data_IF_332661770010
#
_entry.id   IF_332661770010
#
_cell.length_a   1.000
_cell.length_b   1.000
_cell.length_c   1.000
_cell.angle_alpha   90.00
_cell.angle_beta   90.00
_cell.angle_gamma   90.00
#
_symmetry.space_group_name_H-M   'P 1'
#
loop_
_entity.id
_entity.type
_entity.pdbx_description
1 polymer ?
#
# COMPACT_ATOMS: atom_id res chain seq x y z
N UNK A 1 13.55 25.79 5.09
CA UNK A 1 12.90 25.06 4.24
C UNK A 1 12.56 24.26 5.14
N UNK A 2 10.94 24.10 5.22
CA UNK A 2 9.75 22.78 5.93
C UNK A 2 9.84 21.77 6.01
N UNK A 3 10.25 21.46 7.10
CA UNK A 3 10.52 19.63 7.25
C UNK A 3 9.89 18.78 6.22
N UNK A 4 8.55 19.15 6.07
CA UNK A 4 7.54 18.53 4.69
C UNK A 4 8.08 17.93 3.31
N UNK A 5 8.67 19.03 3.11
CA UNK A 5 9.57 19.39 1.92
C UNK A 5 10.91 18.54 2.04
N UNK A 6 11.17 18.03 2.43
CA UNK A 6 12.95 17.77 3.11
C UNK A 6 12.49 15.89 2.78
N UNK A 7 11.38 15.53 3.37
CA UNK A 7 11.31 14.56 2.86
C UNK A 7 11.39 13.55 1.62
N UNK A 8 9.95 15.17 0.95
CA UNK A 8 9.69 14.33 -0.27
C UNK A 8 10.93 14.54 -1.27
N UNK A 9 11.23 15.66 -1.10
CA UNK A 9 12.56 15.68 -2.12
C UNK A 9 13.87 14.93 -1.65
N UNK A 10 14.17 14.10 -0.08
CA UNK A 10 14.81 13.35 -0.53
C UNK A 10 14.57 11.87 -1.24
N UNK A 11 13.26 11.28 -1.03
CA UNK A 11 12.34 10.77 -1.61
C UNK A 11 12.42 10.67 -3.20
N UNK A 12 12.01 12.13 -3.71
CA UNK A 12 12.01 12.03 -5.18
C UNK A 12 13.27 12.17 -5.94
N UNK A 13 14.92 12.62 -5.31
CA UNK A 13 16.37 11.63 -5.85
C UNK A 13 16.12 10.52 -5.82
N UNK A 14 16.05 9.59 -4.98
CA UNK A 14 16.28 8.54 -4.59
C UNK A 14 15.29 7.43 -5.60
N UNK A 15 14.01 8.37 -6.05
CA UNK A 15 13.09 7.76 -7.41
C UNK A 15 13.70 8.34 -8.45
N UNK A 16 14.72 9.42 -8.58
CA UNK A 16 15.40 9.69 -9.98
C UNK A 16 16.40 9.05 -10.49
N UNK A 17 17.03 8.70 -9.11
CA UNK A 17 18.49 7.86 -9.29
C UNK A 17 17.66 6.68 -10.27
N UNK A 18 18.82 6.20 -11.44
CA UNK A 18 18.75 4.87 -12.13
C UNK A 18 19.51 3.62 -12.17
N UNK A 19 20.54 4.61 -10.56
CA UNK A 19 21.42 3.43 -9.55
C UNK A 19 21.02 2.72 -8.97
N UNK A 20 21.25 1.31 -8.94
CA UNK A 20 20.49 0.70 -7.96
C UNK A 20 21.50 0.63 -6.62
N UNK A 21 22.55 1.36 -6.82
CA UNK A 21 23.11 1.11 -5.35
C UNK A 21 23.02 3.02 -4.86
N UNK A 22 22.36 3.56 -5.52
CA UNK A 22 21.99 5.03 -4.49
C UNK A 22 22.07 5.13 -3.16
N UNK A 23 22.96 5.32 -2.79
CA UNK A 23 22.42 5.94 -1.34
C UNK A 23 22.90 7.54 -1.21
N UNK A 24 21.64 8.24 -0.73
CA UNK A 24 22.25 9.61 -0.23
C UNK A 24 23.33 9.79 0.64
N UNK A 25 24.16 10.22 0.27
CA UNK A 25 25.75 10.50 1.52
C UNK A 25 25.53 11.17 2.62
N UNK A 26 26.22 10.79 3.31
CA UNK A 26 26.25 11.39 4.65
C UNK A 26 25.59 12.92 4.94
N UNK A 27 26.61 13.55 4.09
CA UNK A 27 26.67 15.09 4.04
C UNK A 27 25.32 15.40 3.09
N UNK A 28 24.66 15.04 2.22
CA UNK A 28 23.80 15.22 1.76
C UNK A 28 22.63 15.01 2.77
N UNK A 29 22.44 13.82 3.57
CA UNK A 29 21.42 13.60 4.82
C UNK A 29 21.15 14.41 5.67
N UNK A 30 22.26 14.95 5.99
CA UNK A 30 22.75 16.17 7.02
C UNK A 30 22.10 17.49 6.67
N UNK A 31 22.44 17.60 5.00
CA UNK A 31 21.84 19.00 5.10
C UNK A 31 20.35 19.09 4.61
N UNK A 32 19.71 17.66 3.93
CA UNK A 32 18.39 17.73 3.99
C UNK A 32 17.93 18.04 5.42
N UNK A 33 17.99 17.07 6.22
CA UNK A 33 17.51 16.87 7.85
C UNK A 33 18.74 17.60 9.14
N UNK A 34 19.22 18.14 9.23
CA UNK A 34 19.90 18.44 9.95
C UNK A 34 20.96 17.65 10.89
N UNK A 35 20.59 16.30 10.76
CA UNK A 35 20.71 15.40 12.03
C UNK A 35 21.61 14.23 10.85
N UNK A 36 22.43 13.54 11.79
CA UNK A 36 23.52 12.44 11.22
C UNK A 36 22.21 11.10 11.07
N UNK A 37 22.52 10.32 10.17
CA UNK A 37 21.61 9.43 9.86
C UNK A 37 22.08 8.49 10.84
N UNK A 38 23.50 8.12 11.17
CA UNK A 38 23.36 7.22 12.57
C UNK A 38 22.65 7.45 13.74
N UNK A 39 22.94 9.34 13.76
CA UNK A 39 22.50 9.57 15.05
C UNK A 39 21.11 9.11 15.13
N UNK A 40 20.37 8.99 13.94
CA UNK A 40 18.68 9.46 14.06
C UNK A 40 18.35 7.83 13.62
N UNK A 41 19.16 6.60 13.43
CA UNK A 41 19.09 5.40 13.90
C UNK A 41 18.96 4.98 15.21
N UNK A 42 20.08 5.98 15.96
CA UNK A 42 20.52 5.40 16.90
C UNK A 42 19.33 5.88 18.43
N UNK A 43 18.46 6.72 17.88
CA UNK A 43 17.53 7.64 18.47
C UNK A 43 16.05 6.71 18.08
N UNK A 44 16.08 6.59 16.76
CA UNK A 44 15.00 5.10 17.10
C UNK A 44 15.36 3.95 17.52
N UNK A 45 16.49 3.25 17.89
CA UNK A 45 16.32 2.11 18.85
C UNK A 45 16.06 2.60 20.45
N UNK A 46 16.71 3.61 20.27
CA UNK A 46 16.15 4.19 21.62
C UNK A 46 14.61 4.62 22.01
N UNK A 47 13.98 5.33 20.82
CA UNK A 47 12.39 5.01 21.44
C UNK A 47 11.47 4.01 21.25
N UNK A 48 11.63 2.68 20.04
CA UNK A 48 11.62 1.53 20.49
C UNK A 48 11.52 0.53 21.74
N UNK A 49 12.77 1.11 22.53
CA UNK A 49 13.26 0.12 23.54
C UNK A 49 12.14 1.02 24.70
N UNK A 50 12.09 2.04 24.87
CA UNK A 50 11.56 3.06 25.29
C UNK A 50 9.66 2.95 26.02
N UNK A 51 9.40 2.65 24.63
CA UNK A 51 7.84 2.79 24.19
C UNK A 51 7.55 0.79 24.56
N UNK A 52 8.72 -0.14 24.34
CA UNK A 52 8.50 -1.21 25.20
C UNK A 52 8.39 -1.65 26.41
N UNK A 53 9.72 -0.76 27.16
CA UNK A 53 9.33 -1.09 28.61
C UNK A 53 8.16 -0.25 28.93
N UNK A 54 8.18 0.77 28.67
CA UNK A 54 7.17 1.65 29.41
C UNK A 54 5.43 1.08 29.37
N UNK A 55 5.04 0.58 27.63
CA UNK A 55 4.40 -0.28 27.60
C UNK A 55 3.82 -1.33 27.78
N UNK A 56 4.70 -2.02 27.61
CA UNK A 56 4.83 -3.64 26.89
C UNK A 56 4.31 -3.69 25.53
N UNK A 57 4.62 -5.18 25.07
CA UNK A 57 3.62 -5.73 23.84
C UNK A 57 1.86 -5.39 24.14
N UNK A 58 1.70 -4.24 23.80
CA UNK A 58 0.28 -4.13 23.73
C UNK A 58 0.18 -3.18 22.19
N UNK A 59 -1.32 -3.52 22.23
CA UNK A 59 -1.66 -3.36 21.26
C UNK A 59 -1.61 -1.95 20.77
N UNK A 60 -1.58 -0.83 21.25
CA UNK A 60 -0.75 0.64 21.47
C UNK A 60 0.01 0.36 21.29
N UNK A 61 0.93 -0.03 22.05
CA UNK A 61 2.37 -0.10 21.43
C UNK A 61 2.62 -0.07 20.58
N UNK A 62 2.55 -1.25 19.33
CA UNK A 62 2.89 -2.20 18.13
C UNK A 62 1.91 -1.25 17.22
N UNK A 63 1.04 -0.68 17.91
CA UNK A 63 0.90 0.42 16.69
C UNK A 63 1.64 1.68 16.45
N UNK A 64 2.09 2.06 17.33
CA UNK A 64 3.57 3.23 17.30
C UNK A 64 4.55 2.30 16.29
N UNK A 65 4.56 1.49 17.12
CA UNK A 65 6.10 0.82 16.62
C UNK A 65 5.28 0.71 15.10
N UNK A 66 4.82 0.18 14.62
CA UNK A 66 4.03 -0.21 13.02
C UNK A 66 4.63 1.58 12.55
N UNK A 67 4.23 2.52 12.68
CA UNK A 67 4.62 3.92 12.19
C UNK A 67 6.02 4.49 12.34
N UNK A 68 7.01 3.96 13.41
CA UNK A 68 8.27 4.28 13.54
C UNK A 68 9.11 3.55 12.65
N UNK A 69 8.63 1.85 12.41
CA UNK A 69 9.35 1.37 11.70
C UNK A 69 9.00 1.50 10.15
N UNK A 70 7.66 2.40 9.56
CA UNK A 70 7.56 2.44 8.13
C UNK A 70 8.70 4.03 7.80
N UNK A 71 8.63 4.74 9.11
CA UNK A 71 9.35 5.75 8.87
C UNK A 71 10.56 5.60 9.26
N UNK A 72 11.41 4.70 9.65
CA UNK A 72 12.50 4.08 9.84
C UNK A 72 12.72 3.41 8.54
N UNK A 73 12.16 2.52 7.67
CA UNK A 73 12.57 1.65 6.65
C UNK A 73 12.52 2.91 5.47
N UNK A 74 11.60 3.79 5.36
CA UNK A 74 11.70 4.72 4.22
C UNK A 74 13.20 5.57 4.72
N UNK A 75 13.41 6.10 5.63
CA UNK A 75 14.51 6.97 5.92
C UNK A 75 15.86 5.79 4.99
N UNK A 76 15.53 4.33 5.79
CA UNK A 76 16.65 3.51 5.16
C UNK A 76 16.84 3.31 3.41
N UNK A 77 16.05 3.48 3.18
CA UNK A 77 15.29 2.89 1.47
C UNK A 77 15.96 3.82 0.84
N UNK A 78 16.96 5.46 0.95
CA UNK A 78 17.04 6.22 0.65
C UNK A 78 19.00 6.62 1.20
N UNK A 79 18.62 6.32 2.43
CA UNK A 79 20.10 6.52 2.88
C UNK A 79 21.36 5.30 3.05
N UNK A 80 20.50 3.82 3.66
CA UNK A 80 21.26 2.56 3.63
C UNK A 80 20.37 1.33 2.97
N UNK A 81 20.41 1.81 2.01
CA UNK A 81 19.33 0.46 1.18
C UNK A 81 19.93 -1.24 2.02
N UNK A 82 18.70 -1.75 2.53
CA UNK A 82 19.03 -3.27 2.82
C UNK A 82 19.70 -3.83 1.69
N UNK A 83 20.89 -4.30 1.65
CA UNK A 83 21.17 -5.71 0.32
C UNK A 83 20.60 -6.57 0.82
N UNK A 84 19.44 -6.78 0.56
CA UNK A 84 18.09 -7.95 0.31
C UNK A 84 18.45 -8.95 -1.21
N UNK A 85 18.16 -9.77 -1.05
CA UNK A 85 19.04 -10.54 -2.29
C UNK A 85 17.72 -10.64 -3.37
N UNK A 86 16.95 -9.81 -2.98
CA UNK A 86 15.84 -9.03 -4.72
C UNK A 86 15.86 -7.95 -4.66
N UNK A 87 16.11 -7.40 -5.65
CA UNK A 87 17.05 -5.88 -6.30
C UNK A 87 15.83 -5.31 -6.62
N UNK A 88 14.71 -6.02 -6.83
CA UNK A 88 13.20 -5.70 -7.30
C UNK A 88 12.56 -4.98 -6.10
N UNK A 89 12.68 -5.21 -5.15
CA UNK A 89 11.66 -5.31 -3.50
C UNK A 89 12.44 -3.97 -3.07
N UNK A 90 13.23 -3.38 -3.45
CA UNK A 90 13.93 -1.87 -2.46
C UNK A 90 12.91 -0.70 -3.49
N UNK A 91 12.87 -0.87 -4.64
CA UNK A 91 12.28 0.35 -5.31
C UNK A 91 10.94 -0.17 -5.21
N UNK A 92 10.05 -1.42 -5.48
CA UNK A 92 8.70 -1.18 -5.05
C UNK A 92 8.39 -1.25 -3.78
N UNK A 93 9.18 -1.21 -2.55
CA UNK A 93 8.97 -0.68 -1.32
C UNK A 93 9.17 0.88 -1.40
N UNK A 94 9.97 1.31 -2.04
CA UNK A 94 10.20 2.89 -2.16
C UNK A 94 8.86 3.45 -2.70
N UNK A 95 8.66 2.80 -3.85
CA UNK A 95 7.11 3.55 -4.73
C UNK A 95 6.06 3.05 -3.73
N UNK A 96 5.91 2.04 -3.55
CA UNK A 96 4.99 2.02 -2.39
C UNK A 96 4.57 2.50 -1.35
N UNK A 97 5.60 2.98 -0.41
CA UNK A 97 6.02 4.12 0.66
C UNK A 97 5.03 5.40 0.12
N UNK A 98 5.82 5.88 -0.96
CA UNK A 98 5.52 6.76 -1.72
C UNK A 98 3.75 7.10 -1.83
N UNK A 99 3.62 6.00 -2.34
CA UNK A 99 2.03 5.90 -2.48
C UNK A 99 0.99 6.45 -0.91
N UNK A 100 1.58 5.22 -0.03
CA UNK A 100 1.06 5.48 0.80
C UNK A 100 0.86 6.89 1.78
N UNK A 101 2.03 7.44 1.52
CA UNK A 101 1.90 9.14 2.03
C UNK A 101 1.74 9.51 1.08
N UNK A 102 0.96 9.44 0.09
CA UNK A 102 0.52 10.10 -1.05
C UNK A 102 1.24 11.32 -1.39
N UNK A 103 2.17 10.20 -2.13
CA UNK A 103 3.71 11.53 -2.82
C UNK A 103 2.99 11.88 -4.01
N UNK A 104 1.75 11.42 -4.77
CA UNK A 104 1.15 11.83 -5.88
C UNK A 104 0.37 13.32 -5.56
N UNK A 105 -0.01 13.53 -4.63
CA UNK A 105 -0.91 14.68 -3.90
C UNK A 105 0.15 15.93 -3.78
N UNK A 106 1.05 15.49 -3.08
CA UNK A 106 2.31 16.81 -3.04
C UNK A 106 2.21 17.42 -3.76
N UNK A 107 2.68 18.66 -3.61
CA UNK A 107 2.87 19.58 -4.98
C UNK A 107 4.40 19.69 -5.26
N UNK A 108 5.31 18.73 -6.35
CA UNK A 108 5.67 18.50 -6.45
C UNK A 108 6.50 19.30 -8.02
N UNK A 109 7.24 19.52 -8.40
CA UNK A 109 7.30 20.39 -9.80
C UNK A 109 7.56 19.26 -10.92
N UNK A 110 8.11 17.97 -10.78
CA UNK A 110 7.89 16.78 -11.38
C UNK A 110 7.60 15.61 -11.23
N UNK A 111 6.51 15.52 -11.27
CA UNK A 111 5.04 14.12 -11.06
C UNK A 111 5.34 13.24 -12.13
N UNK A 112 5.71 13.70 -13.45
CA UNK A 112 6.01 12.68 -14.79
C UNK A 112 6.38 11.64 -14.29
N UNK A 113 7.65 12.23 -13.89
CA UNK A 113 8.70 10.82 -13.75
C UNK A 113 8.18 9.75 -12.46
N UNK A 114 7.91 10.75 -11.44
CA UNK A 114 7.00 9.73 -10.21
C UNK A 114 5.71 8.54 -10.88
N UNK A 115 5.26 9.32 -11.70
CA UNK A 115 3.93 8.66 -12.40
C UNK A 115 4.07 7.80 -13.46
N UNK A 116 4.96 8.02 -14.44
CA UNK A 116 5.48 7.18 -14.73
C UNK A 116 5.76 5.86 -14.50
N UNK A 117 7.10 6.05 -13.31
CA UNK A 117 7.51 4.45 -12.76
C UNK A 117 6.60 4.09 -11.69
N UNK A 118 5.73 4.72 -11.18
CA UNK A 118 4.81 4.39 -10.55
C UNK A 118 3.76 3.08 -11.27
N UNK A 119 3.24 3.60 -12.48
CA UNK A 119 2.73 3.23 -13.21
C UNK A 119 3.19 1.53 -13.44
N UNK A 120 4.65 1.45 -13.88
CA UNK A 120 5.44 0.58 -14.43
C UNK A 120 5.78 -0.87 -13.16
N UNK A 121 5.59 -0.31 -12.03
CA UNK A 121 5.80 -0.89 -11.00
C UNK A 121 4.34 -1.33 -9.87
N UNK A 122 4.16 -2.91 -10.50
CA UNK A 122 3.11 -3.08 -9.83
C UNK A 122 2.70 -2.84 -8.23
N UNK A 123 2.71 -1.68 -8.01
CA UNK A 123 3.06 -0.83 -6.47
C UNK A 123 2.19 -1.19 -5.58
N UNK A 124 1.08 -1.59 -5.98
CA UNK A 124 -0.09 -2.26 -4.75
C UNK A 124 -0.11 -3.99 -5.22
N UNK A 125 1.10 -4.55 -6.00
CA UNK A 125 1.38 -5.71 -5.69
C UNK A 125 2.01 -6.12 -5.19
N UNK A 126 3.12 -5.19 -4.82
CA UNK A 126 4.12 -5.34 -3.86
C UNK A 126 3.30 -6.39 -2.47
N UNK A 127 4.08 -7.45 -2.00
CA UNK A 127 4.07 -8.01 -0.74
C UNK A 127 4.37 -6.76 0.69
N UNK A 128 5.08 -5.64 0.26
CA UNK A 128 5.63 -5.10 1.34
C UNK A 128 4.15 -3.86 1.23
N UNK A 129 3.48 -3.50 0.49
CA UNK A 129 2.40 -3.03 0.27
C UNK A 129 1.29 -3.78 1.36
N UNK A 130 0.98 -4.49 1.21
CA UNK A 130 0.06 -5.83 1.78
C UNK A 130 0.76 -5.97 3.11
N UNK A 131 1.84 -6.27 3.66
CA UNK A 131 2.55 -6.03 5.06
C UNK A 131 1.96 -4.88 5.67
N UNK A 132 2.74 -3.71 5.08
CA UNK A 132 2.14 -2.26 5.85
C UNK A 132 0.46 -2.16 5.93
N UNK A 133 -0.83 -2.35 4.53
CA UNK A 133 -1.86 -1.90 4.78
C UNK A 133 -2.61 -3.22 5.98
N UNK A 134 -1.91 -4.27 6.00
CA UNK A 134 -2.35 -5.22 7.58
C UNK A 134 -1.90 -4.94 9.08
N UNK A 135 -0.93 -4.07 9.03
CA UNK A 135 -0.42 -3.30 10.01
C UNK A 135 -1.23 -2.35 10.31
N UNK A 136 -1.29 -1.15 9.52
CA UNK A 136 -2.13 0.03 9.16
C UNK A 136 -3.85 -0.43 9.11
N UNK A 137 -4.08 -0.70 9.96
CA UNK A 137 -5.61 -1.22 10.16
C UNK A 137 -6.52 -0.38 9.37
N UNK A 138 -6.95 -0.16 8.53
CA UNK A 138 -7.66 0.23 7.67
C UNK A 138 -9.09 0.07 8.18
N UNK A 139 -9.50 1.68 8.34
CA UNK A 139 -11.34 1.50 8.53
C UNK A 139 -11.92 2.30 8.04
N UNK A 140 -13.32 2.40 7.93
CA UNK A 140 -14.84 2.97 7.15
C UNK A 140 -14.38 4.49 6.68
N UNK A 141 -13.80 5.23 7.25
CA UNK A 141 -13.32 6.29 7.19
C UNK A 141 -11.31 6.56 6.83
N UNK A 142 -10.82 6.15 6.88
CA UNK A 142 -9.32 5.36 6.25
C UNK A 142 -8.48 5.00 7.85
N UNK A 143 -7.02 5.10 8.01
CA UNK A 143 -6.10 4.37 8.57
C UNK A 143 -6.99 4.80 10.24
N UNK A 144 -6.91 3.72 10.88
CA UNK A 144 -7.30 3.53 11.90
C UNK A 144 -6.38 4.25 13.39
N UNK A 145 -5.81 5.47 12.92
CA UNK A 145 -5.85 5.67 14.62
C UNK A 145 -6.80 6.94 14.69
N UNK A 146 -7.15 7.23 16.01
CA UNK A 146 -7.73 8.10 16.55
C UNK A 146 -6.36 9.40 16.65
N UNK A 147 -6.33 10.15 15.83
CA UNK A 147 -5.18 10.96 15.44
C UNK A 147 -4.66 11.27 16.92
N UNK A 148 -5.37 11.66 17.85
CA UNK A 148 -5.49 12.63 19.14
C UNK A 148 -4.21 11.37 19.66
N UNK A 149 -4.95 9.88 19.53
CA UNK A 149 -4.23 8.69 20.80
C UNK A 149 -2.61 8.72 20.63
N UNK A 150 -2.53 8.69 18.96
CA UNK A 150 -1.13 8.70 18.60
C UNK A 150 -0.12 9.94 18.34
N UNK A 151 -0.68 11.17 18.30
CA UNK A 151 0.17 12.30 18.08
C UNK A 151 0.78 12.54 20.02
N UNK A 152 -0.56 12.29 20.76
CA UNK A 152 -0.20 12.36 22.22
C UNK A 152 0.50 11.39 22.70
N UNK A 153 1.12 9.93 21.71
CA UNK A 153 1.46 9.43 22.58
C UNK A 153 3.33 9.44 22.03
N UNK A 154 2.93 9.84 20.95
CA UNK A 154 4.40 10.63 20.43
C UNK A 154 5.06 11.56 20.78
N UNK A 155 4.20 12.95 21.93
CA UNK A 155 4.59 13.88 22.23
C UNK A 155 5.19 13.33 24.01
N UNK A 156 4.21 12.62 24.60
CA UNK A 156 4.69 11.92 25.57
C UNK A 156 5.98 11.11 25.80
N UNK A 157 6.14 10.37 25.05
CA UNK A 157 7.42 9.56 24.56
C UNK A 157 8.90 10.59 24.01
N UNK A 158 8.27 11.34 23.50
CA UNK A 158 9.65 12.24 23.04
C UNK A 158 9.96 12.85 24.43
N UNK A 159 8.76 13.78 25.23
CA UNK A 159 8.90 14.41 26.33
C UNK A 159 9.66 13.75 27.69
N UNK A 160 9.71 12.37 27.28
CA UNK A 160 10.01 11.53 28.74
C UNK A 160 11.72 11.10 28.21
N UNK A 161 12.16 11.04 26.48
CA UNK A 161 13.22 10.85 26.01
C UNK A 161 14.26 12.17 26.11
N UNK A 162 13.44 13.44 26.41
CA UNK A 162 14.59 14.54 26.34
C UNK A 162 14.62 14.84 28.46
N UNK A 163 13.87 14.32 28.71
CA UNK A 163 14.08 14.49 30.33
C UNK A 163 15.16 13.42 31.23
N UNK A 164 15.43 12.46 30.32
CA UNK A 164 16.38 11.57 30.45
C UNK A 164 17.88 11.75 29.57
N UNK A 165 18.11 12.57 28.60
CA UNK A 165 18.94 13.12 27.68
C UNK A 165 19.34 14.57 27.47
N UNK A 166 20.74 14.21 27.38
CA UNK A 166 21.28 15.92 27.40
C UNK A 166 21.37 16.45 26.11
N UNK A 167 21.05 15.54 24.84
CA UNK A 167 21.14 16.12 23.00
C UNK A 167 19.82 16.54 23.00
N UNK A 168 19.30 17.42 23.14
CA UNK A 168 18.08 17.73 23.23
C UNK A 168 17.74 17.88 21.61
N UNK A 169 18.93 18.77 20.96
CA UNK A 169 18.27 19.50 19.56
C UNK A 169 18.30 18.14 18.72
N UNK A 170 18.96 17.54 18.60
CA UNK A 170 18.99 15.88 17.54
C UNK A 170 17.72 14.93 18.09
N UNK A 171 16.86 15.19 19.21
CA UNK A 171 15.29 15.01 19.51
C UNK A 171 14.39 15.66 19.14
N UNK A 172 14.73 17.06 18.83
CA UNK A 172 13.68 17.62 18.45
C UNK A 172 13.95 17.31 17.08
N UNK A 173 14.45 17.25 16.02
CA UNK A 173 14.86 17.14 14.69
C UNK A 173 14.47 15.54 14.44
N UNK A 174 14.36 14.18 15.24
CA UNK A 174 13.76 13.41 14.91
C UNK A 174 12.15 13.59 15.20
N UNK A 175 11.96 13.65 15.94
CA UNK A 175 10.59 14.06 16.47
C UNK A 175 9.65 14.70 15.38
N UNK A 176 10.26 15.65 14.80
CA UNK A 176 10.08 16.70 13.47
C UNK A 176 9.51 15.86 12.49
N UNK A 177 10.41 14.91 12.36
CA UNK A 177 10.39 13.95 11.03
C UNK A 177 9.49 13.07 11.40
N UNK A 178 9.57 12.21 12.48
CA UNK A 178 8.34 11.43 12.81
C UNK A 178 6.82 11.91 12.75
N UNK A 179 6.65 13.73 13.12
CA UNK A 179 5.30 13.55 13.11
C UNK A 179 5.15 14.04 11.60
N UNK A 180 6.12 14.36 10.70
CA UNK A 180 5.43 15.15 9.74
C UNK A 180 5.58 13.89 8.86
N UNK A 181 6.21 12.59 8.34
CA UNK A 181 5.70 11.37 7.99
C UNK A 181 4.40 10.53 8.28
N UNK A 182 3.77 11.31 9.82
CA UNK A 182 3.02 10.67 10.34
C UNK A 182 1.54 11.66 9.67
N UNK A 183 1.99 12.84 9.86
CA UNK A 183 0.94 13.64 8.99
C UNK A 183 0.74 13.59 7.02
N UNK A 184 1.69 13.13 7.02
CA UNK A 184 1.57 12.44 5.51
C UNK A 184 0.68 11.76 5.60
N UNK A 185 1.31 10.17 6.37
CA UNK A 185 0.64 9.16 6.72
C UNK A 185 -1.29 9.20 6.98
N UNK A 186 -2.07 9.99 7.40
CA UNK A 186 -3.00 10.66 7.93
C UNK A 186 -3.56 11.50 7.07
N UNK A 187 -2.92 11.95 6.07
CA UNK A 187 -3.27 12.59 4.99
C UNK A 187 -3.29 14.00 5.56
N UNK A 188 -3.20 14.59 6.39
CA UNK A 188 -3.20 16.15 7.12
C UNK A 188 -2.21 17.06 5.99
N UNK A 189 -1.21 16.71 5.76
CA UNK A 189 -0.64 17.46 4.67
C UNK A 189 -0.43 17.35 3.17
N UNK A 190 -1.61 16.47 2.91
CA UNK A 190 -1.82 16.09 1.03
C UNK A 190 -2.24 17.06 0.30
N UNK A 191 -2.79 18.00 0.84
CA UNK A 191 -3.45 19.56 0.02
C UNK A 191 -4.32 19.30 -0.63
N UNK A 192 -5.20 18.29 -0.60
CA UNK A 192 -6.22 18.13 -1.69
C UNK A 192 -7.63 17.44 -1.21
N UNK A 193 -8.37 17.79 -1.32
CA UNK A 193 -9.70 17.39 -0.44
C UNK A 193 -10.32 16.11 -1.33
N UNK A 194 -10.88 14.91 -0.43
CA UNK A 194 -11.38 14.30 -1.61
C UNK A 194 -11.94 14.43 -2.37
N UNK A 195 -11.87 14.74 -4.20
CA UNK A 195 -12.91 15.10 -4.58
C UNK A 195 -13.92 14.34 -5.56
N UNK A 196 -14.92 14.23 -5.35
CA UNK A 196 -15.93 13.55 -5.77
C UNK A 196 -15.89 13.80 -7.56
N UNK A 197 -15.10 13.86 -8.27
CA UNK A 197 -15.39 13.59 -9.69
C UNK A 197 -14.81 12.07 -10.77
N UNK A 198 -15.27 12.17 -11.96
CA UNK A 198 -14.98 10.86 -12.90
C UNK A 198 -13.88 11.10 -13.34
N UNK A 199 -13.36 11.84 -12.34
CA UNK A 199 -11.77 12.07 -12.50
C UNK A 199 -11.30 10.50 -11.61
N UNK A 200 -11.68 10.21 -10.86
CA UNK A 200 -11.12 9.14 -9.80
C UNK A 200 -10.73 7.71 -10.48
N UNK A 201 -10.94 7.64 -11.70
CA UNK A 201 -10.62 6.57 -12.23
C UNK A 201 -9.31 6.90 -12.61
N UNK A 202 -8.79 8.26 -12.85
CA UNK A 202 -7.53 8.92 -13.99
C UNK A 202 -6.66 9.23 -12.22
N UNK A 203 -7.22 9.05 -11.04
CA UNK A 203 -6.63 9.25 -10.23
C UNK A 203 -5.63 7.92 -9.26
N UNK A 204 -4.38 7.79 -9.53
CA UNK A 204 -3.97 6.86 -8.68
C UNK A 204 -4.20 7.02 -7.41
N UNK A 205 -5.53 6.00 -7.01
CA UNK A 205 -6.23 6.80 -5.40
C UNK A 205 -4.87 5.61 -3.91
N UNK A 206 -4.69 6.94 -3.57
CA UNK A 206 -4.21 6.51 -2.29
C UNK A 206 -5.21 5.49 -1.56
N UNK A 207 -4.06 4.23 -1.16
CA UNK A 207 -5.12 3.38 -0.26
C UNK A 207 -6.26 4.05 0.31
N UNK A 208 -6.02 4.62 1.51
CA UNK A 208 -7.15 5.37 2.38
C UNK A 208 -8.08 5.68 1.38
N UNK A 209 -8.26 6.45 0.26
CA UNK A 209 -9.20 6.91 -0.40
C UNK A 209 -10.34 5.70 -1.17
N UNK A 210 -9.07 4.57 -2.04
CA UNK A 210 -9.64 3.11 -2.81
C UNK A 210 -10.75 2.72 -1.12
N UNK A 211 -10.19 2.52 0.08
CA UNK A 211 -10.86 1.76 0.98
C UNK A 211 -12.18 2.84 1.44
N UNK A 212 -12.01 3.92 1.36
CA UNK A 212 -13.06 5.21 1.97
C UNK A 212 -13.84 4.89 0.34
N UNK A 213 -13.92 5.03 -0.32
CA UNK A 213 -14.87 5.18 -1.79
C UNK A 213 -15.51 3.67 -1.47
N UNK A 214 -15.16 2.47 -1.13
CA UNK A 214 -15.74 1.31 -0.83
C UNK A 214 -16.51 1.15 0.22
N UNK A 215 -15.95 2.35 1.15
CA UNK A 215 -16.86 2.10 2.31
C UNK A 215 -18.48 2.93 2.32
N UNK A 216 -17.78 4.04 1.94
CA UNK A 216 -18.57 4.95 1.38
C UNK A 216 -19.79 5.12 0.78
N UNK A 217 -19.56 4.74 -0.47
CA UNK A 217 -20.13 4.94 -1.90
C UNK A 217 -20.23 3.79 -2.74
N UNK A 218 -20.86 2.61 -2.32
CA UNK A 218 -20.86 1.05 -2.81
C UNK A 218 -20.77 1.70 -4.29
N UNK A 219 -21.71 2.02 -4.89
CA UNK A 219 -22.66 2.07 -6.06
C UNK A 219 -21.47 2.85 -7.25
N UNK A 220 -20.62 3.86 -6.29
CA UNK A 220 -19.76 4.79 -7.43
C UNK A 220 -18.57 4.07 -7.37
N UNK A 221 -17.75 2.78 -6.48
CA UNK A 221 -16.77 1.86 -6.48
C UNK A 221 -16.94 0.68 -7.37
N UNK A 222 -18.30 0.46 -7.80
CA UNK A 222 -18.62 -0.76 -8.05
C UNK A 222 -18.96 -0.30 -9.75
N UNK A 223 -19.21 1.11 -10.20
CA UNK A 223 -19.11 1.54 -11.04
C UNK A 223 -17.64 1.89 -11.73
N UNK A 224 -16.82 2.48 -11.06
CA UNK A 224 -15.68 2.71 -11.16
C UNK A 224 -14.71 0.91 -11.69
N UNK A 225 -15.02 0.15 -10.72
CA UNK A 225 -14.14 -1.24 -10.74
C UNK A 225 -14.59 -1.73 -12.14
N UNK A 226 -16.44 -1.45 -12.59
CA UNK A 226 -16.40 -2.34 -13.62
C UNK A 226 -15.96 -1.23 -15.26
N UNK A 227 -15.98 -0.02 -15.41
CA UNK A 227 -15.21 0.93 -16.08
C UNK A 227 -13.39 0.30 -16.35
N UNK A 228 -13.18 -0.04 -14.95
CA UNK A 228 -11.91 -0.41 -14.86
C UNK A 228 -11.11 -1.81 -15.86
N UNK A 229 -12.37 -2.48 -15.54
CA UNK A 229 -12.55 -4.12 -15.76
C UNK A 229 -12.66 -3.85 -17.36
N UNK A 230 -13.27 -3.13 -17.89
CA UNK A 230 -13.56 -2.86 -19.37
C UNK A 230 -12.52 -2.21 -19.76
N UNK A 231 -11.29 -1.52 -19.21
CA UNK A 231 -10.13 -0.81 -19.71
C UNK A 231 -9.23 -1.22 -19.50
N UNK A 232 -9.27 -2.59 -19.23
CA UNK A 232 -7.83 -2.84 -18.17
C UNK A 232 -6.20 -3.18 -19.38
N UNK A 233 -6.60 -2.67 -20.97
CA UNK A 233 -5.49 -2.46 -21.25
C UNK A 233 -4.53 -1.02 -20.90
N UNK A 234 -5.45 -0.50 -19.99
CA UNK A 234 -4.93 1.06 -19.64
C UNK A 234 -4.27 0.85 -17.99
N UNK A 235 -2.52 0.82 -17.83
CA UNK A 235 -2.65 -0.32 -16.32
C UNK A 235 -2.97 0.68 -15.05
N UNK A 236 -3.62 1.48 -15.19
CA UNK A 236 -4.11 2.25 -14.13
C UNK A 236 -5.50 1.47 -13.37
N UNK A 237 -6.07 0.94 -14.54
CA UNK A 237 -7.24 0.72 -14.81
C UNK A 237 -7.24 -0.61 -14.32
N UNK A 238 -6.47 -1.48 -15.13
CA UNK A 238 -5.92 -2.67 -14.23
C UNK A 238 -5.52 -2.94 -12.95
N UNK A 239 -4.64 -1.88 -12.51
CA UNK A 239 -4.29 -1.62 -11.53
C UNK A 239 -5.24 -1.75 -10.22
N UNK A 240 -6.87 -0.34 -10.51
CA UNK A 240 -7.70 -0.45 -10.07
C UNK A 240 -8.31 -2.10 -9.39
N UNK A 241 -8.33 -2.80 -10.67
CA UNK A 241 -8.86 -4.36 -10.26
C UNK A 241 -7.91 -5.40 -9.73
N UNK A 242 -6.75 -4.68 -9.55
CA UNK A 242 -5.80 -5.81 -8.36
C UNK A 242 -5.57 -5.22 -7.08
N UNK A 243 -6.11 -4.37 -7.20
CA UNK A 243 -6.38 -3.45 -5.38
C UNK A 243 -7.55 -4.15 -4.95
N UNK A 244 -8.74 -4.07 -5.83
CA UNK A 244 -9.66 -5.41 -5.15
C UNK A 244 -9.45 -6.16 -4.30
N UNK A 245 -8.39 -6.71 -5.12
CA UNK A 245 -8.08 -8.31 -4.20
C UNK A 245 -6.84 -7.82 -3.58
N UNK A 246 -6.17 -7.13 -3.29
CA UNK A 246 -5.28 -6.76 -2.24
C UNK A 246 -6.21 -5.75 -0.97
N UNK A 247 -7.15 -5.30 -1.31
CA UNK A 247 -7.76 -4.73 -0.09
C UNK A 247 -9.48 -5.02 0.52
N UNK A 248 -9.86 -5.27 -0.90
CA UNK A 248 -11.06 -5.63 -0.24
C UNK A 248 -11.58 -6.85 -0.29
N UNK A 249 -11.17 -8.16 -1.52
CA UNK A 249 -11.62 -9.62 -1.12
C UNK A 249 -10.75 -10.37 -0.19
N UNK A 250 -11.36 -10.52 1.05
CA UNK A 250 -10.92 -11.22 1.85
C UNK A 250 -11.37 -12.68 2.36
N UNK A 251 -12.82 -12.68 1.68
CA UNK A 251 -14.08 -14.15 2.16
C UNK A 251 -15.03 -13.91 1.05
N UNK A 252 -15.61 -14.96 0.96
CA UNK A 252 -16.65 -15.36 0.33
C UNK A 252 -17.75 -14.42 -0.01
N UNK A 253 -18.34 -13.54 0.79
CA UNK A 253 -19.12 -12.86 1.49
C UNK A 253 -19.07 -11.48 -0.10
N UNK A 254 -17.34 -11.07 0.46
CA UNK A 254 -17.23 -9.96 -0.98
C UNK A 254 -17.18 -10.61 -2.33
N UNK A 255 -17.60 -11.49 -2.26
CA UNK A 255 -17.58 -12.15 -3.59
C UNK A 255 -18.75 -12.09 -4.03
N UNK A 256 -20.08 -12.94 -3.36
CA UNK A 256 -21.37 -12.39 -3.42
C UNK A 256 -21.91 -11.06 -3.70
N UNK A 257 -21.12 -10.09 -2.42
CA UNK A 257 -21.08 -8.88 -3.06
C UNK A 257 -20.51 -8.28 -4.56
N UNK A 258 -19.97 -8.45 -4.74
CA UNK A 258 -19.38 -8.57 -6.28
C UNK A 258 -20.05 -8.62 -7.19
N UNK A 259 -20.82 -10.15 -6.81
CA UNK A 259 -21.83 -10.67 -8.10
C UNK A 259 -23.00 -9.83 -7.81
N UNK A 260 -23.67 -9.17 -7.12
CA UNK A 260 -24.95 -8.28 -6.80
C UNK A 260 -24.87 -6.69 -7.45
N UNK A 261 -23.61 -5.69 -7.38
CA UNK A 261 -23.31 -5.09 -7.23
C UNK A 261 -22.27 -4.63 -8.92
N UNK A 262 -21.39 -5.15 -9.13
CA UNK A 262 -20.96 -5.32 -10.23
C UNK A 262 -21.41 -5.71 -12.36
N UNK A 263 -21.70 -4.85 -12.74
CA UNK A 263 -22.59 -5.41 -14.19
C UNK A 263 -21.76 -6.38 -15.04
N UNK A 264 -20.22 -5.86 -14.71
CA UNK A 264 -18.79 -6.65 -15.26
C UNK A 264 -18.23 -7.83 -14.33
N UNK A 265 -19.15 -8.61 -14.09
CA UNK A 265 -18.59 -9.43 -12.84
C UNK A 265 -17.29 -9.84 -13.42
N UNK A 266 -18.30 -10.60 -14.82
CA UNK A 266 -16.79 -11.97 -15.35
C UNK A 266 -15.69 -11.23 -15.75
N UNK A 267 -15.54 -9.81 -16.34
CA UNK A 267 -14.77 -9.38 -16.95
C UNK A 267 -13.51 -8.55 -15.86
N UNK A 268 -14.01 -8.46 -13.96
CA UNK A 268 -13.71 -8.47 -13.13
C UNK A 268 -12.85 -9.80 -12.79
N UNK A 269 -13.96 -10.72 -12.56
CA UNK A 269 -13.43 -11.93 -12.50
C UNK A 269 -12.38 -12.61 -13.25
N UNK A 270 -12.00 -12.28 -14.39
CA UNK A 270 -11.00 -12.58 -15.58
C UNK A 270 -9.52 -11.96 -14.96
N UNK A 271 -9.60 -10.71 -14.78
CA UNK A 271 -8.74 -9.65 -14.14
C UNK A 271 -7.99 -10.54 -12.79
N UNK A 272 -9.04 -11.00 -11.85
CA UNK A 272 -8.85 -11.01 -10.96
C UNK A 272 -8.27 -12.51 -10.51
N UNK A 273 -8.21 -13.67 -11.85
CA UNK A 273 -7.67 -15.03 -11.76
C UNK A 273 -6.34 -14.58 -12.42
N UNK A 274 -5.59 -13.27 -13.24
CA UNK A 274 -5.07 -12.85 -13.89
C UNK A 274 -3.74 -12.51 -12.76
N UNK A 275 -4.34 -11.78 -11.88
CA UNK A 275 -3.91 -10.75 -10.58
C UNK A 275 -3.34 -12.53 -9.37
N UNK A 276 -3.73 -13.44 -9.38
CA UNK A 276 -3.51 -14.75 -8.50
C UNK A 276 -2.30 -15.11 -9.06
N UNK A 277 -1.56 -14.82 -10.29
CA UNK A 277 -0.45 -15.11 -10.57
C UNK A 277 1.07 -14.24 -9.85
N UNK A 278 0.47 -13.24 -9.56
CA UNK A 278 1.37 -11.78 -9.07
C UNK A 278 0.89 -11.68 -7.36
N UNK A 279 -0.50 -12.05 -7.40
CA UNK A 279 -0.67 -11.92 -5.92
C UNK A 279 -2.00 -13.01 -5.24
N UNK A 280 -0.97 -14.32 -4.83
CA UNK A 280 -1.84 -15.04 -4.48
C UNK A 280 -2.96 -15.00 -3.34
N UNK A 281 -4.33 -15.12 -3.70
CA UNK A 281 -5.32 -14.99 -2.46
C UNK A 281 -6.27 -16.31 -2.56
N UNK A 282 -6.79 -16.75 -1.49
CA UNK A 282 -6.90 -18.09 -1.50
C UNK A 282 -8.39 -18.50 -1.21
N UNK A 283 -9.39 -17.07 -1.73
CA UNK A 283 -10.72 -16.89 -1.74
C UNK A 283 -10.49 -17.19 -3.66
N UNK A 284 -10.16 -16.81 -4.45
CA UNK A 284 -9.44 -16.50 -6.03
C UNK A 284 -9.08 -17.92 -6.43
N UNK A 285 -8.38 -18.82 -5.43
CA UNK A 285 -7.96 -20.28 -5.91
C UNK A 285 -9.25 -21.25 -5.61
N UNK A 286 -9.96 -20.76 -4.69
CA UNK A 286 -11.13 -21.21 -4.29
C UNK A 286 -12.10 -21.58 -5.64
N UNK A 287 -12.72 -20.45 -6.20
CA UNK A 287 -13.41 -20.02 -6.87
C UNK A 287 -12.58 -20.86 -7.98
N UNK A 288 -10.97 -20.34 -9.05
CA UNK A 288 -10.29 -21.47 -10.09
C UNK A 288 -11.04 -22.81 -9.81
N UNK A 289 -10.45 -23.18 -8.52
CA UNK A 289 -10.46 -24.98 -8.18
C UNK A 289 -12.04 -25.38 -8.37
N UNK A 290 -12.92 -24.79 -7.92
CA UNK A 290 -14.28 -24.95 -8.26
C UNK A 290 -14.50 -24.87 -9.89
N UNK A 291 -14.38 -23.86 -10.09
CA UNK A 291 -14.39 -23.84 -12.27
C UNK A 291 -14.39 -24.93 -12.60
N UNK A 292 -12.53 -25.49 -12.45
CA UNK A 292 -12.25 -26.41 -13.12
C UNK A 292 -13.04 -27.35 -13.11
N UNK A 293 -13.58 -28.11 -11.59
CA UNK A 293 -14.15 -29.22 -11.25
C UNK A 293 -15.69 -29.18 -11.80
N UNK A 294 -15.82 -28.08 -11.97
CA UNK A 294 -17.64 -28.06 -12.75
C UNK A 294 -17.25 -28.26 -14.21
N UNK A 295 -16.06 -27.71 -14.80
CA UNK A 295 -16.02 -27.91 -16.25
C UNK A 295 -15.66 -28.94 -16.62
N UNK A 296 -14.68 -29.64 -15.65
CA UNK A 296 -14.25 -31.43 -15.50
C UNK A 296 -15.98 -32.16 -15.28
N UNK A 297 -16.98 -31.94 -14.91
CA UNK A 297 -17.91 -32.41 -14.72
C UNK A 297 -18.73 -32.23 -15.87
N UNK A 298 -19.11 -31.36 -16.50
CA UNK A 298 -19.71 -30.72 -17.95
C UNK A 298 -19.28 -31.48 -19.15
N UNK A 299 -17.38 -31.57 -18.99
CA UNK A 299 -16.84 -32.76 -20.13
C UNK A 299 -16.92 -34.26 -19.78
N UNK A 300 -17.18 -34.74 -18.73
CA UNK A 300 -17.40 -35.89 -18.38
C UNK A 300 -19.06 -36.21 -18.36
N UNK A 301 -19.51 -35.48 -18.51
CA UNK A 301 -21.12 -35.54 -19.01
C UNK A 301 -21.61 -35.49 -20.28
N UNK A 302 -20.98 -34.99 -21.33
CA UNK A 302 -20.40 -34.55 -22.78
C UNK A 302 -20.23 -35.94 -23.43
N UNK A 303 -18.86 -36.77 -23.06
CA UNK A 303 -18.17 -37.69 -23.05
C UNK A 303 -19.02 -38.76 -23.16
N UNK A 304 -19.94 -38.70 -21.77
CA UNK A 304 -21.06 -39.79 -21.82
C UNK A 304 -22.02 -39.88 -22.60
N UNK A 305 -22.52 -38.39 -23.10
CA UNK A 305 -23.61 -38.69 -23.78
C UNK A 305 -23.07 -38.85 -25.39
N UNK A 306 -21.90 -38.56 -25.82
CA UNK A 306 -20.69 -38.96 -27.15
C UNK A 306 -21.13 -40.35 -26.66
N UNK A 307 -20.80 -41.26 -26.38
CA UNK A 307 -20.53 -42.53 -26.00
C UNK A 307 -21.77 -42.95 -26.16
N UNK A 308 -23.02 -42.61 -25.42
CA UNK A 308 -24.49 -43.17 -25.48
C UNK A 308 -25.08 -43.37 -26.84
N UNK A 309 -24.99 -41.98 -27.67
CA UNK A 309 -24.82 -41.57 -28.79
C UNK A 309 -24.14 -42.26 -30.29
N UNK A 310 -22.78 -42.35 -29.70
CA UNK A 310 -21.99 -43.27 -30.29
C UNK A 310 -22.68 -45.12 -30.29
N UNK A 311 -22.76 -45.41 -29.62
CA UNK A 311 -23.66 -46.91 -28.67
C UNK A 311 -25.29 -47.30 -29.45
N UNK A 312 -25.70 -46.06 -29.77
CA UNK A 312 -27.32 -46.02 -30.98
C UNK A 312 -26.79 -46.02 -31.94
N UNK A 313 -26.28 -45.70 -32.61
CA UNK A 313 -25.68 -45.73 -33.91
C UNK A 313 -24.83 -46.74 -34.50
N UNK A 314 -24.72 -47.61 -33.45
CA UNK A 314 -24.09 -49.49 -33.85
C UNK A 314 -24.76 -49.82 -33.58
N UNK A 315 -26.52 -49.67 -33.76
CA UNK A 315 -27.51 -50.52 -33.48
C UNK A 315 -28.68 -50.52 -34.23
N UNK A 316 -28.57 -49.66 -35.26
CA UNK A 316 -29.18 -49.34 -36.76
C UNK A 316 -28.45 -50.21 -37.78
#
# INVERSE_FOLDING_TARGET
>A
MDITNRIIVALLERMKSRNKNFSLSKPKFHRLFQINPDDYLWYGEKLERHLLNKYGESADTLKYLDIYYFIDNIVRLYYMPKNSNSEENEFGKLYAYGSIIGLHRCHIPDKRIYLSRLLNTLLFCCPTSEEYIRRFRWQKNGIYYKSQDVEVLIADTFTEIRESDKQSESIEIVESIVNETYRYLVGSNTGLPFVRSETLLHYNLNPSDYMWLYQHDKELFYTCLDAAALQSEIFSYKSFVYNFNLYILKDANILDELSRYSKCYEAVLELLFKSDSIMQNSVIRQIKLCRNEDTIKQNNRLDAINKWLNSLNKIG
#
